data_IF_312681888862
#
_entry.id   IF_312681888862
#
_cell.length_a   1.000
_cell.length_b   1.000
_cell.length_c   1.000
_cell.angle_alpha   90.00
_cell.angle_beta   90.00
_cell.angle_gamma   90.00
#
_symmetry.space_group_name_H-M   'P 1'
#
loop_
_entity.id
_entity.type
_entity.pdbx_description
1 polymer ?
#
# COMPACT_ATOMS: atom_id res chain seq x y z
N UNK A 1 42.66 48.87 12.02
CA UNK A 1 42.90 47.87 12.92
C UNK A 1 42.11 46.50 12.52
N UNK A 2 42.76 45.25 12.66
CA UNK A 2 43.34 44.24 13.84
C UNK A 2 41.94 43.97 14.54
N UNK A 3 42.11 43.12 15.47
CA UNK A 3 42.49 41.90 15.41
C UNK A 3 41.56 40.90 15.90
N UNK A 4 41.66 39.29 15.68
CA UNK A 4 42.56 38.39 14.87
C UNK A 4 41.86 37.45 14.53
N UNK A 5 42.43 36.16 13.47
CA UNK A 5 41.48 34.94 13.33
C UNK A 5 42.40 33.70 14.10
N UNK A 6 41.73 33.12 14.62
CA UNK A 6 42.55 31.53 14.83
C UNK A 6 41.77 30.43 14.66
N UNK A 7 42.00 29.88 13.75
CA UNK A 7 41.79 28.02 13.49
C UNK A 7 42.16 27.65 14.24
N UNK A 8 41.82 26.38 14.75
CA UNK A 8 42.54 25.56 15.55
C UNK A 8 41.54 24.02 14.92
N UNK A 9 41.76 23.13 13.92
CA UNK A 9 41.41 21.95 13.62
C UNK A 9 42.01 20.83 13.97
N UNK A 10 41.54 20.01 14.96
CA UNK A 10 41.88 18.73 15.34
C UNK A 10 41.46 17.71 14.72
N UNK A 11 42.57 17.36 13.78
CA UNK A 11 42.20 15.65 13.22
C UNK A 11 42.39 14.44 14.36
N UNK A 12 41.55 13.84 14.61
CA UNK A 12 42.47 12.85 15.15
C UNK A 12 41.95 11.69 14.35
N UNK A 13 43.68 10.98 13.53
CA UNK A 13 43.58 9.92 13.10
C UNK A 13 43.53 8.89 13.88
N UNK A 14 42.45 7.69 13.42
CA UNK A 14 42.81 6.82 14.76
C UNK A 14 43.45 5.61 13.22
N UNK A 15 44.19 5.02 12.99
CA UNK A 15 44.79 3.83 11.88
C UNK A 15 44.68 2.88 13.47
N UNK A 16 43.85 1.86 12.78
CA UNK A 16 43.79 0.67 13.03
C UNK A 16 44.26 -0.33 12.13
N UNK A 17 45.37 -1.30 12.06
CA UNK A 17 45.57 -2.23 11.15
C UNK A 17 45.12 -2.98 10.18
N UNK A 18 44.85 -3.43 8.99
CA UNK A 18 44.55 -4.78 8.50
C UNK A 18 45.94 -5.92 8.96
N UNK A 19 45.78 -6.69 9.75
CA UNK A 19 45.97 -8.09 10.09
C UNK A 19 45.26 -9.52 9.34
N UNK A 20 45.86 -9.69 8.41
CA UNK A 20 44.87 -10.81 7.70
C UNK A 20 45.91 -11.88 7.75
N UNK A 21 45.78 -13.11 8.43
CA UNK A 21 45.96 -14.72 8.32
C UNK A 21 45.27 -15.65 8.64
N UNK A 22 44.70 -15.88 7.81
CA UNK A 22 44.52 -17.85 7.56
C UNK A 22 45.61 -18.71 8.68
N UNK A 23 44.24 -19.84 9.29
CA UNK A 23 45.16 -20.93 9.06
C UNK A 23 43.77 -21.98 9.53
N UNK A 24 44.11 -22.88 8.77
CA UNK A 24 43.30 -24.37 8.56
C UNK A 24 41.99 -25.19 9.61
N UNK A 25 41.27 -25.69 8.90
CA UNK A 25 40.22 -26.30 9.02
C UNK A 25 41.02 -27.48 9.66
N UNK A 26 40.36 -28.31 10.69
CA UNK A 26 40.31 -30.03 11.10
C UNK A 26 38.51 -30.05 10.99
N UNK A 27 38.22 -31.29 10.68
CA UNK A 27 37.10 -32.17 10.17
C UNK A 27 36.86 -33.41 11.53
N UNK A 28 35.68 -33.31 11.78
CA UNK A 28 35.49 -34.75 11.98
C UNK A 28 34.16 -35.08 11.77
N UNK A 29 33.96 -36.28 11.04
CA UNK A 29 32.67 -36.90 10.90
C UNK A 29 32.42 -38.23 11.27
N UNK A 30 31.16 -38.79 11.67
CA UNK A 30 29.79 -38.13 11.60
C UNK A 30 28.68 -39.23 12.42
N UNK A 31 27.53 -38.48 12.35
CA UNK A 31 26.61 -39.61 12.29
C UNK A 31 25.42 -39.46 11.11
N UNK A 32 24.76 -40.21 10.58
CA UNK A 32 23.59 -39.85 9.71
C UNK A 32 21.82 -40.12 9.99
N UNK A 33 21.47 -38.96 11.01
CA UNK A 33 20.31 -39.09 10.96
C UNK A 33 19.38 -38.18 9.88
N UNK A 34 19.20 -38.41 8.50
CA UNK A 34 18.39 -38.66 7.69
C UNK A 34 16.67 -38.44 7.75
N UNK A 35 16.54 -37.34 8.77
CA UNK A 35 15.12 -36.85 8.64
C UNK A 35 14.47 -36.17 7.58
N UNK A 36 14.19 -37.11 7.16
CA UNK A 36 13.03 -36.42 5.73
C UNK A 36 11.85 -35.90 6.08
N UNK A 37 11.87 -34.43 6.59
CA UNK A 37 10.94 -33.64 6.59
C UNK A 37 10.91 -32.31 5.79
N UNK A 38 11.87 -31.87 5.26
CA UNK A 38 11.44 -30.83 4.16
C UNK A 38 10.41 -31.05 3.12
N UNK A 39 9.63 -30.95 3.76
CA UNK A 39 8.45 -31.34 2.32
C UNK A 39 8.79 -29.55 1.63
N UNK A 40 9.25 -29.58 -0.01
CA UNK A 40 9.66 -28.68 -1.02
C UNK A 40 7.96 -27.57 -0.61
N UNK A 41 8.00 -26.55 -0.13
CA UNK A 41 6.86 -25.77 0.17
C UNK A 41 7.54 -25.31 -1.83
N UNK A 42 6.99 -25.43 -2.56
CA UNK A 42 6.91 -24.88 -3.92
C UNK A 42 6.13 -23.78 -3.84
N UNK A 43 6.64 -23.13 -4.26
CA UNK A 43 5.31 -22.06 -4.01
C UNK A 43 5.12 -21.89 -5.56
N UNK A 44 3.62 -21.67 -5.29
CA UNK A 44 2.65 -21.97 -6.15
C UNK A 44 2.91 -20.44 -7.04
N UNK A 45 3.30 -20.47 -8.15
CA UNK A 45 3.20 -19.62 -9.08
C UNK A 45 2.11 -18.73 -9.46
N UNK A 46 0.96 -17.92 -8.11
CA UNK A 46 0.21 -17.47 -8.53
C UNK A 46 -0.16 -16.72 -9.53
N UNK A 47 -0.67 -16.80 -10.70
CA UNK A 47 -0.53 -16.02 -11.71
C UNK A 47 -2.19 -14.68 -11.79
N UNK A 48 -1.27 -13.18 -11.68
CA UNK A 48 -1.86 -12.28 -11.48
C UNK A 48 -3.57 -12.22 -12.35
N UNK A 49 -4.22 -11.66 -11.24
CA UNK A 49 -5.78 -11.60 -11.70
C UNK A 49 -6.20 -9.95 -12.12
N UNK A 50 -6.45 -9.72 -13.56
CA UNK A 50 -6.56 -7.83 -13.56
C UNK A 50 -8.02 -7.69 -13.53
N UNK A 51 -8.59 -6.58 -12.73
CA UNK A 51 -9.93 -6.44 -12.56
C UNK A 51 -9.93 -4.96 -13.19
N UNK A 52 -11.30 -4.48 -14.10
CA UNK A 52 -11.17 -3.14 -14.72
C UNK A 52 -12.68 -3.60 -14.17
N UNK A 53 -13.49 -1.68 -13.68
CA UNK A 53 -14.03 -1.28 -13.22
C UNK A 53 -14.97 -0.89 -14.24
N UNK A 54 -13.95 0.43 -14.73
CA UNK A 54 -14.50 1.65 -16.52
C UNK A 54 -13.77 1.08 -17.07
N UNK A 55 -13.77 0.03 -18.10
CA UNK A 55 -12.41 -0.54 -19.06
C UNK A 55 -11.81 0.62 -20.10
N UNK A 56 -12.88 1.54 -20.74
CA UNK A 56 -12.17 2.26 -21.53
C UNK A 56 -11.51 3.02 -20.81
N UNK A 57 -12.01 4.03 -20.02
CA UNK A 57 -11.52 4.64 -18.61
C UNK A 57 -10.08 4.52 -18.05
N UNK A 58 -9.90 3.15 -17.59
CA UNK A 58 -9.01 2.60 -17.19
C UNK A 58 -8.16 2.36 -18.12
N UNK A 59 -8.36 2.17 -19.84
CA UNK A 59 -7.44 1.85 -20.68
C UNK A 59 -6.62 3.01 -21.11
N UNK A 60 -6.85 3.91 -21.28
CA UNK A 60 -7.44 5.26 -21.53
C UNK A 60 -6.07 6.02 -20.74
N UNK A 61 -6.52 5.99 -19.49
CA UNK A 61 -5.46 6.25 -18.48
C UNK A 61 -4.12 5.44 -17.94
N UNK A 62 -4.51 4.11 -18.39
CA UNK A 62 -3.10 2.96 -18.55
C UNK A 62 -2.83 2.61 -16.92
N UNK A 63 -4.59 2.37 -16.48
CA UNK A 63 -4.32 1.65 -14.97
C UNK A 63 -5.12 0.33 -14.97
N UNK A 64 -5.60 -0.49 -14.15
CA UNK A 64 -6.61 -1.60 -13.78
C UNK A 64 -6.49 -0.95 -12.15
N UNK A 65 -7.90 -1.10 -12.19
CA UNK A 65 -8.89 -0.81 -11.03
C UNK A 65 -8.67 -1.77 -9.39
N UNK A 66 -8.17 -3.13 -10.10
CA UNK A 66 -6.91 -3.96 -9.04
C UNK A 66 -6.26 -5.37 -9.71
N UNK A 67 -5.88 -5.54 -9.24
CA UNK A 67 -4.73 -6.86 -9.02
C UNK A 67 -4.63 -7.91 -8.08
N UNK A 68 -4.91 -9.30 -8.36
CA UNK A 68 -4.85 -10.14 -7.03
C UNK A 68 -4.24 -11.20 -7.48
N UNK A 69 -3.27 -11.18 -6.49
CA UNK A 69 -1.83 -12.41 -6.61
C UNK A 69 -2.35 -12.99 -5.42
N UNK A 70 -2.50 -14.15 -5.78
CA UNK A 70 -3.06 -15.44 -4.94
C UNK A 70 -4.32 -14.81 -3.63
N UNK A 71 -3.81 -14.65 -2.57
CA UNK A 71 -4.60 -14.24 -1.75
C UNK A 71 -4.94 -13.02 -1.21
N UNK A 72 -4.29 -11.90 -1.98
CA UNK A 72 -3.70 -10.76 -1.70
C UNK A 72 -4.32 -9.94 -2.77
N UNK A 73 -5.08 -8.31 -2.81
CA UNK A 73 -5.27 -8.00 -3.49
C UNK A 73 -5.01 -6.62 -3.32
N UNK A 74 -4.73 -5.61 -4.62
CA UNK A 74 -3.87 -3.97 -4.14
C UNK A 74 -5.32 -3.74 -4.80
N UNK A 75 -5.80 -3.02 -4.52
CA UNK A 75 -6.99 -1.79 -5.44
C UNK A 75 -5.89 -0.61 -4.82
N UNK A 76 -5.96 0.26 -6.53
CA UNK A 76 -6.01 1.44 -6.94
C UNK A 76 -7.25 2.73 -6.42
N UNK A 77 -6.47 3.76 -6.63
CA UNK A 77 -7.75 4.80 -6.10
C UNK A 77 -8.95 5.13 -6.52
N UNK A 78 -9.99 4.71 -5.61
CA UNK A 78 -10.83 4.67 -6.29
C UNK A 78 -11.43 6.32 -5.81
N UNK A 79 -12.03 7.04 -6.92
CA UNK A 79 -12.58 8.62 -6.99
C UNK A 79 -14.05 8.54 -7.69
N UNK A 80 -14.46 9.99 -7.20
CA UNK A 80 -15.84 9.76 -7.05
C UNK A 80 -16.50 10.39 -9.06
N UNK A 81 -16.57 9.19 -9.83
CA UNK A 81 -16.92 9.76 -11.16
C UNK A 81 -18.05 8.79 -11.70
N UNK A 82 -18.83 9.03 -12.39
CA UNK A 82 -19.53 8.03 -13.33
C UNK A 82 -19.03 7.39 -14.40
N UNK A 83 -19.48 6.55 -15.08
CA UNK A 83 -18.92 5.02 -15.14
C UNK A 83 -18.66 5.53 -17.11
N UNK A 84 -19.03 6.82 -17.21
CA UNK A 84 -18.27 7.76 -18.38
C UNK A 84 -16.64 7.72 -17.86
N UNK A 85 -16.51 8.31 -16.86
CA UNK A 85 -15.35 8.74 -15.84
C UNK A 85 -15.46 10.29 -15.87
N UNK A 86 -16.62 11.24 -15.96
CA UNK A 86 -17.00 12.45 -15.56
C UNK A 86 -17.05 12.51 -13.81
N UNK A 87 -16.39 13.39 -13.29
CA UNK A 87 -16.10 13.61 -11.64
C UNK A 87 -17.71 13.98 -11.66
N UNK A 88 -18.03 13.46 -10.38
CA UNK A 88 -19.19 13.39 -9.90
C UNK A 88 -19.62 13.83 -8.02
N UNK A 89 -20.24 14.75 -7.77
CA UNK A 89 -20.46 15.65 -6.09
C UNK A 89 -19.27 16.19 -6.12
N UNK A 90 -19.16 17.29 -7.58
CA UNK A 90 -18.22 18.33 -7.52
C UNK A 90 -18.23 19.48 -6.58
N UNK A 91 -17.36 19.73 -5.63
CA UNK A 91 -17.13 20.53 -4.29
C UNK A 91 -17.48 19.84 -3.00
N UNK A 92 -18.49 18.63 -3.10
CA UNK A 92 -18.70 17.93 -1.80
C UNK A 92 -18.02 16.35 -1.54
N UNK A 93 -16.64 16.66 -1.05
CA UNK A 93 -15.75 16.06 -0.39
C UNK A 93 -16.73 14.70 0.20
N UNK A 94 -17.96 14.89 0.78
CA UNK A 94 -18.65 14.13 1.70
C UNK A 94 -18.86 13.57 1.57
N UNK A 95 -19.88 13.78 0.32
CA UNK A 95 -20.66 12.74 -0.82
C UNK A 95 -19.01 11.86 -1.76
N UNK A 96 -18.46 12.61 -2.47
CA UNK A 96 -17.52 12.29 -3.27
C UNK A 96 -17.14 11.42 -2.36
N UNK A 97 -16.09 10.63 -0.94
CA UNK A 97 -16.08 10.02 -0.26
C UNK A 97 -16.66 8.92 -0.50
N UNK A 98 -18.08 9.04 -0.50
CA UNK A 98 -19.11 7.49 -0.23
C UNK A 98 -19.42 7.80 -1.64
N UNK A 99 -19.18 7.58 -2.86
CA UNK A 99 -18.94 7.36 -4.25
C UNK A 99 -17.80 6.75 -4.09
N UNK A 100 -16.59 6.88 -3.42
CA UNK A 100 -15.08 6.22 -3.66
C UNK A 100 -15.67 4.37 -2.90
N UNK A 101 -16.36 4.72 -1.66
CA UNK A 101 -16.56 3.52 -0.75
C UNK A 101 -17.81 2.75 -1.96
N UNK A 102 -18.59 3.16 -2.66
CA UNK A 102 -19.45 2.59 -3.57
C UNK A 102 -18.99 1.70 -4.66
N UNK A 103 -17.08 2.50 -5.19
CA UNK A 103 -17.45 1.89 -6.19
C UNK A 103 -16.40 0.32 -5.46
N UNK A 104 -15.85 0.76 -4.09
CA UNK A 104 -14.61 -0.02 -3.52
C UNK A 104 -15.38 -1.57 -3.09
N UNK A 105 -16.36 -1.30 -3.02
CA UNK A 105 -17.71 -2.08 -2.73
C UNK A 105 -17.92 -3.23 -3.84
N UNK A 106 -18.18 -2.85 -4.76
CA UNK A 106 -18.14 -3.31 -6.43
C UNK A 106 -16.84 -3.87 -6.41
N UNK A 107 -15.74 -3.97 -6.32
CA UNK A 107 -14.66 -4.79 -6.69
C UNK A 107 -14.39 -5.60 -5.51
N UNK A 108 -14.42 -5.12 -4.51
CA UNK A 108 -14.66 -6.38 -3.42
C UNK A 108 -15.79 -7.48 -3.38
N UNK A 109 -16.90 -6.76 -3.79
CA UNK A 109 -17.74 -8.01 -4.21
C UNK A 109 -17.15 -8.57 -5.41
N UNK A 110 -16.35 -8.37 -6.30
CA UNK A 110 -16.27 -8.90 -8.13
C UNK A 110 -14.97 -10.26 -6.88
N UNK A 111 -14.42 -10.14 -5.87
CA UNK A 111 -13.35 -10.76 -5.61
C UNK A 111 -13.88 -11.82 -5.16
N UNK A 112 -15.46 -11.71 -4.07
CA UNK A 112 -16.23 -11.79 -3.18
C UNK A 112 -15.63 -11.40 -1.43
N UNK A 113 -14.89 -10.29 -1.64
CA UNK A 113 -14.58 -9.74 -0.31
C UNK A 113 -15.64 -8.80 0.24
N UNK A 114 -15.11 -8.41 1.21
CA UNK A 114 -15.87 -7.36 2.26
C UNK A 114 -14.82 -6.51 2.70
N UNK A 115 -15.53 -5.60 3.64
CA UNK A 115 -14.79 -4.36 4.06
C UNK A 115 -14.22 -4.62 5.45
N UNK A 116 -14.57 -6.21 6.14
CA UNK A 116 -13.83 -6.99 6.51
C UNK A 116 -12.82 -7.86 6.44
N UNK A 117 -12.04 -8.01 4.83
CA UNK A 117 -11.25 -8.33 4.49
C UNK A 117 -9.64 -7.14 3.95
N UNK A 118 -10.41 -5.89 4.45
CA UNK A 118 -9.54 -4.98 4.39
C UNK A 118 -8.47 -4.82 4.96
N UNK A 119 -7.28 -4.88 4.47
CA UNK A 119 -6.33 -4.95 5.54
C UNK A 119 -5.41 -3.13 5.83
N UNK A 120 -5.46 -2.67 4.58
CA UNK A 120 -4.95 -1.28 4.61
C UNK A 120 -5.47 -0.70 3.58
N UNK A 121 -5.85 0.99 4.73
CA UNK A 121 -6.70 1.87 3.45
C UNK A 121 -5.96 2.99 3.47
N UNK A 122 -5.36 3.66 2.66
CA UNK A 122 -4.84 4.88 2.81
C UNK A 122 -5.98 5.76 1.52
N UNK A 123 -5.62 7.07 2.05
CA UNK A 123 -6.43 8.16 2.04
C UNK A 123 -5.92 9.77 1.62
N UNK A 124 -6.15 9.97 0.22
CA UNK A 124 -5.46 11.59 -0.20
C UNK A 124 -6.73 11.95 -0.65
N UNK A 125 -5.87 13.74 0.00
CA UNK A 125 -7.53 14.36 0.41
C UNK A 125 -6.92 15.58 -0.21
N UNK A 126 -7.38 16.76 -1.05
CA UNK A 126 -7.02 17.96 -1.30
C UNK A 126 -7.95 19.19 -0.16
N UNK A 127 -8.73 18.63 0.66
CA UNK A 127 -8.73 19.33 2.19
C UNK A 127 -8.93 18.72 3.38
N UNK A 128 -8.13 18.45 3.98
CA UNK A 128 -8.20 17.37 5.23
C UNK A 128 -8.89 17.65 6.05
N UNK A 129 -9.67 19.07 6.35
CA UNK A 129 -10.23 19.63 6.91
C UNK A 129 -11.98 19.11 6.85
N UNK A 130 -11.85 19.30 5.53
CA UNK A 130 -13.76 18.53 4.93
C UNK A 130 -13.07 17.00 5.42
N UNK A 131 -12.00 16.06 5.35
CA UNK A 131 -12.09 14.87 5.18
C UNK A 131 -12.36 14.44 6.33
N UNK A 132 -11.45 15.25 7.75
CA UNK A 132 -11.69 14.52 8.86
C UNK A 132 -13.28 15.38 9.34
N UNK A 133 -14.06 16.44 9.22
CA UNK A 133 -15.49 16.51 8.83
C UNK A 133 -16.15 15.31 8.22
N UNK A 134 -16.34 14.72 7.90
CA UNK A 134 -16.25 13.90 6.52
C UNK A 134 -16.11 12.15 7.60
N UNK A 135 -15.12 12.00 8.15
CA UNK A 135 -14.16 10.91 8.17
C UNK A 135 -15.16 10.03 9.07
N UNK A 136 -15.95 10.47 10.52
CA UNK A 136 -17.08 9.66 10.92
C UNK A 136 -17.89 9.15 10.12
N UNK A 137 -18.15 9.08 8.50
CA UNK A 137 -18.92 7.68 7.92
C UNK A 137 -18.41 6.49 7.92
N UNK A 138 -16.50 6.34 8.26
CA UNK A 138 -16.16 5.56 7.84
C UNK A 138 -16.62 4.13 8.86
N UNK A 139 -17.56 4.34 10.46
CA UNK A 139 -18.01 3.47 11.08
C UNK A 139 -19.05 3.85 10.70
N UNK A 140 -19.72 3.77 9.40
CA UNK A 140 -21.33 2.99 8.69
C UNK A 140 -20.66 1.68 7.41
N UNK A 141 -19.65 1.88 7.46
CA UNK A 141 -18.69 0.78 6.22
C UNK A 141 -17.80 -0.35 7.24
N UNK A 142 -16.97 0.13 8.23
CA UNK A 142 -16.22 -0.87 9.36
C UNK A 142 -16.76 -1.10 10.37
N UNK A 143 -17.25 -2.40 10.43
CA UNK A 143 -18.77 -2.67 11.53
C UNK A 143 -17.18 -3.41 12.50
N UNK A 144 -16.58 -4.81 11.89
CA UNK A 144 -15.79 -4.82 13.23
C UNK A 144 -14.85 -4.60 13.57
N UNK A 145 -14.40 -3.97 12.71
CA UNK A 145 -12.79 -3.60 13.06
C UNK A 145 -12.16 -2.44 11.84
N UNK A 146 -11.17 -1.54 12.07
CA UNK A 146 -10.28 -0.68 11.23
C UNK A 146 -9.57 -1.42 10.31
N UNK A 147 -8.75 -1.42 9.17
CA UNK A 147 -7.77 -1.36 8.38
C UNK A 147 -6.56 -0.52 9.05
N UNK A 148 -5.26 -0.49 9.06
CA UNK A 148 -4.26 0.43 8.98
C UNK A 148 -4.21 1.01 7.93
N UNK A 149 -3.71 2.33 7.73
CA UNK A 149 -3.28 3.05 6.88
C UNK A 149 -2.20 4.56 7.14
N UNK A 150 -2.55 5.44 5.85
CA UNK A 150 -2.09 6.76 6.19
C UNK A 150 -2.83 7.85 5.34
N UNK A 151 -3.18 9.18 6.18
CA UNK A 151 -3.99 9.63 5.14
C UNK A 151 -3.29 11.00 4.90
N UNK A 152 -3.44 11.45 3.86
CA UNK A 152 -2.68 12.89 3.29
C UNK A 152 -3.11 13.87 2.83
N UNK A 153 -2.76 15.01 3.23
CA UNK A 153 -3.18 16.50 2.62
C UNK A 153 -2.02 16.14 1.15
N UNK A 154 -2.72 16.34 0.10
CA UNK A 154 -2.17 16.59 -1.23
C UNK A 154 -2.72 17.67 -2.34
N UNK A 155 -2.02 18.34 -2.92
CA UNK A 155 -2.07 19.74 -3.62
C UNK A 155 -2.89 19.07 -4.20
N UNK A 156 -2.95 18.48 -5.33
CA UNK A 156 -4.39 17.59 -6.44
C UNK A 156 -4.49 16.43 -6.60
N UNK A 157 -5.07 15.99 -6.76
CA UNK A 157 -5.61 14.23 -7.67
C UNK A 157 -5.49 14.55 -9.28
N UNK A 158 -5.70 13.44 -9.60
CA UNK A 158 -6.07 13.05 -11.00
C UNK A 158 -6.29 14.12 -12.14
N UNK A 159 -8.01 14.75 -11.35
CA UNK A 159 -8.36 15.71 -12.26
C UNK A 159 -8.56 16.55 -11.13
N UNK A 160 -8.88 17.96 -11.47
CA UNK A 160 -9.43 19.44 -10.28
C UNK A 160 -10.88 18.98 -9.86
N UNK A 161 -11.44 18.19 -10.25
CA UNK A 161 -12.87 17.89 -9.65
C UNK A 161 -12.69 17.27 -8.24
N UNK A 162 -11.92 16.07 -8.40
CA UNK A 162 -11.57 15.34 -7.22
C UNK A 162 -10.70 15.84 -6.24
N UNK A 163 -11.89 15.64 -4.66
CA UNK A 163 -11.49 16.09 -3.48
C UNK A 163 -10.50 15.03 -2.65
N UNK A 164 -11.20 13.83 -2.60
CA UNK A 164 -10.72 12.72 -2.50
C UNK A 164 -10.85 11.19 -3.16
N UNK A 165 -9.55 10.51 -2.74
CA UNK A 165 -8.97 9.46 -3.71
C UNK A 165 -8.42 8.11 -2.00
N UNK A 166 -9.07 7.11 -2.17
CA UNK A 166 -8.90 5.72 -1.49
C UNK A 166 -8.57 4.92 -2.50
N UNK A 167 -7.37 4.13 -1.51
CA UNK A 167 -6.91 2.70 -2.04
C UNK A 167 -7.37 1.78 -1.36
N UNK A 168 -7.12 0.49 -1.50
CA UNK A 168 -7.15 -0.37 -0.26
C UNK A 168 -6.24 -1.39 -1.07
N UNK A 169 -5.50 -2.28 0.30
CA UNK A 169 -5.23 -3.75 0.35
C UNK A 169 -5.79 -4.40 1.21
N UNK A 170 -6.27 -5.70 0.53
CA UNK A 170 -7.37 -6.60 0.74
C UNK A 170 -6.58 -7.98 1.19
N UNK A 171 -6.52 -8.59 2.14
CA UNK A 171 -5.77 -10.11 2.06
C UNK A 171 -7.04 -10.92 2.53
N UNK A 172 -7.80 -11.58 1.41
CA UNK A 172 -8.55 -12.67 1.98
C UNK A 172 -8.13 -14.25 1.88
N UNK A 173 -8.22 -14.36 3.70
CA UNK A 173 -8.01 -15.57 4.13
C UNK A 173 -8.90 -16.82 3.02
N UNK A 174 -7.81 -17.88 3.25
CA UNK A 174 -8.40 -19.29 2.56
C UNK A 174 -9.33 -19.87 3.76
N UNK A 175 -10.80 -20.14 3.29
CA UNK A 175 -11.61 -20.89 4.12
C UNK A 175 -11.46 -22.09 4.16
N UNK A 176 -11.06 -22.74 5.67
CA UNK A 176 -11.21 -23.60 6.34
C UNK A 176 -11.69 -24.87 6.03
#
# INVERSE_FOLDING_TARGET
>A
MKTIIRTTLVFIIATIAFIGCNEKTKSDKAEHTKTKDQKDVKAKHETPDYFLLRPEVEKAYGYSHAVKIGNSIKISGAVSMDDEGNPTAIGDLGQQMKNCYADLEKILKHYGCTFDDVVVENVFTTSMSKFLEAAGYRTTIYKNHFPTGSWFGVKELAVPEFMIEIELEVHKPNNK
#
